data_IF_646823250950
#
_entry.id   IF_646823250950
#
_cell.length_a   1.000
_cell.length_b   1.000
_cell.length_c   1.000
_cell.angle_alpha   90.00
_cell.angle_beta   90.00
_cell.angle_gamma   90.00
#
_symmetry.space_group_name_H-M   'P 1'
#
loop_
_entity.id
_entity.type
_entity.pdbx_description
1 polymer ?
#
# COMPACT_ATOMS: atom_id res chain seq x y z
N UNK A 1 100.43 -2.78 37.74
CA UNK A 1 100.27 -1.35 38.50
C UNK A 1 99.47 -0.36 37.33
N UNK A 2 98.70 0.53 37.96
CA UNK A 2 97.87 1.15 37.79
C UNK A 2 98.47 1.89 36.49
N UNK A 3 97.29 2.24 35.54
CA UNK A 3 96.85 3.28 34.42
C UNK A 3 95.40 3.94 34.68
N UNK A 4 95.37 5.33 34.70
CA UNK A 4 93.90 5.79 34.74
C UNK A 4 93.74 6.38 33.57
N UNK A 5 92.58 7.00 32.73
CA UNK A 5 91.83 7.64 32.80
C UNK A 5 92.40 8.69 31.47
N UNK A 6 91.93 8.57 30.17
CA UNK A 6 90.95 9.90 29.64
C UNK A 6 90.66 9.28 28.71
N UNK A 7 89.11 9.77 28.48
CA UNK A 7 87.88 9.58 27.70
C UNK A 7 87.41 11.35 27.31
N UNK A 8 87.08 10.99 25.81
CA UNK A 8 86.69 12.58 25.50
C UNK A 8 85.04 13.13 25.30
N UNK A 9 85.53 13.79 25.15
CA UNK A 9 84.08 15.14 25.05
C UNK A 9 83.10 14.54 23.65
N UNK A 10 81.76 15.06 24.18
CA UNK A 10 81.13 15.88 23.57
C UNK A 10 80.19 15.40 21.96
N UNK A 11 79.02 15.23 21.52
CA UNK A 11 77.65 16.17 21.85
C UNK A 11 77.03 15.66 20.76
N UNK A 12 76.45 15.16 20.21
CA UNK A 12 75.42 14.75 18.78
C UNK A 12 74.19 15.27 19.58
N UNK A 13 73.35 15.89 19.07
CA UNK A 13 71.96 16.50 19.44
C UNK A 13 70.91 14.97 19.29
N UNK A 14 69.99 15.34 20.52
CA UNK A 14 69.19 14.57 20.76
C UNK A 14 67.86 14.51 19.40
N UNK A 15 67.74 13.16 18.85
CA UNK A 15 67.25 12.83 18.33
C UNK A 15 65.50 13.40 19.22
N UNK A 16 64.60 13.63 18.18
CA UNK A 16 62.82 13.31 18.87
C UNK A 16 62.58 11.95 18.54
N UNK A 17 62.20 11.76 20.05
CA UNK A 17 61.59 10.02 19.65
C UNK A 17 59.81 10.59 19.43
N UNK A 18 60.49 9.94 18.48
CA UNK A 18 58.42 10.36 17.68
C UNK A 18 57.95 9.05 18.63
N UNK A 19 56.58 9.28 19.29
CA UNK A 19 55.69 8.44 20.18
C UNK A 19 54.65 7.66 19.37
N UNK A 20 54.49 6.35 19.27
CA UNK A 20 53.92 5.57 18.53
C UNK A 20 52.24 5.80 18.54
N UNK A 21 51.77 6.88 19.39
CA UNK A 21 50.08 7.15 19.56
C UNK A 21 49.85 8.29 19.00
N UNK A 22 50.95 8.89 18.58
CA UNK A 22 50.32 10.15 17.43
C UNK A 22 50.37 9.37 15.86
N UNK A 23 50.79 8.19 15.78
CA UNK A 23 50.56 7.92 14.47
C UNK A 23 49.11 7.77 14.11
N UNK A 24 48.83 6.87 15.34
CA UNK A 24 47.41 6.06 15.77
C UNK A 24 46.11 7.13 15.30
N UNK A 25 46.40 8.03 15.47
CA UNK A 25 45.22 9.25 15.74
C UNK A 25 45.34 10.07 14.25
N UNK A 26 46.13 10.33 13.84
CA UNK A 26 46.40 11.11 11.92
C UNK A 26 45.93 9.77 10.92
N UNK A 27 46.16 8.75 11.40
CA UNK A 27 45.10 8.19 9.73
C UNK A 27 44.03 7.71 10.05
N UNK A 28 43.42 7.89 11.37
CA UNK A 28 41.53 7.71 11.73
C UNK A 28 41.21 9.22 11.28
N UNK A 29 41.95 9.93 11.70
CA UNK A 29 41.74 11.98 11.18
C UNK A 29 41.32 11.89 10.01
N UNK A 30 42.62 11.29 8.61
CA UNK A 30 42.34 10.91 7.78
C UNK A 30 41.69 11.00 6.88
N UNK A 31 41.20 9.17 7.47
CA UNK A 31 40.18 8.46 6.41
C UNK A 31 38.54 9.30 7.07
N UNK A 32 38.04 9.61 8.14
CA UNK A 32 36.82 10.18 8.37
C UNK A 32 36.85 11.66 7.46
N UNK A 33 37.99 12.21 7.22
CA UNK A 33 38.11 13.31 6.39
C UNK A 33 37.81 13.27 4.78
N UNK A 34 38.68 11.89 4.30
CA UNK A 34 38.52 11.42 3.10
C UNK A 34 36.99 11.18 2.50
N UNK A 35 36.37 9.94 3.48
CA UNK A 35 35.11 10.07 3.40
C UNK A 35 33.66 11.11 3.82
N UNK A 36 34.37 12.43 4.18
CA UNK A 36 33.55 13.64 4.40
C UNK A 36 33.29 14.21 3.12
N UNK A 37 34.93 14.10 2.44
CA UNK A 37 35.10 14.85 1.52
C UNK A 37 34.39 14.10 -0.06
N UNK A 38 34.28 12.57 0.14
CA UNK A 38 33.72 12.03 -0.99
C UNK A 38 32.05 12.09 -0.68
N UNK A 39 31.57 12.25 0.60
CA UNK A 39 30.01 12.72 0.45
C UNK A 39 29.87 14.21 -0.01
N UNK A 40 30.80 14.75 0.53
CA UNK A 40 30.92 16.31 -0.31
C UNK A 40 30.74 16.53 -1.95
N UNK A 41 31.72 15.42 -2.41
CA UNK A 41 31.54 15.86 -4.18
C UNK A 41 30.09 15.04 -4.79
N UNK A 42 29.85 13.96 -3.88
CA UNK A 42 28.58 13.59 -4.30
C UNK A 42 27.27 14.68 -4.16
N UNK A 43 27.44 15.37 -3.01
CA UNK A 43 26.39 16.32 -2.72
C UNK A 43 26.75 17.36 -3.57
N UNK A 44 27.54 17.66 -4.40
CA UNK A 44 28.18 19.00 -5.56
C UNK A 44 28.25 18.70 -6.84
N UNK A 45 28.15 17.18 -7.29
CA UNK A 45 28.24 16.55 -8.28
C UNK A 45 26.68 15.84 -8.89
N UNK A 46 25.33 16.00 -8.14
CA UNK A 46 24.06 15.39 -8.07
C UNK A 46 23.48 16.62 -8.26
N UNK A 47 23.88 17.90 -8.44
CA UNK A 47 23.29 19.21 -8.75
C UNK A 47 22.84 19.46 -9.80
N UNK A 48 23.47 18.61 -10.81
CA UNK A 48 23.84 19.14 -12.60
C UNK A 48 22.94 17.73 -13.41
N UNK A 49 21.98 17.58 -13.12
CA UNK A 49 21.10 16.64 -13.46
C UNK A 49 19.45 16.72 -13.22
N UNK A 50 18.87 18.38 -13.14
CA UNK A 50 18.06 18.32 -13.30
C UNK A 50 17.58 18.83 -14.59
N UNK A 51 16.31 18.45 -15.02
CA UNK A 51 15.62 19.04 -16.40
C UNK A 51 15.54 20.05 -16.08
N UNK A 52 15.84 21.50 -15.76
CA UNK A 52 15.08 22.87 -16.17
C UNK A 52 13.86 22.85 -16.93
N UNK A 53 12.68 22.63 -16.22
CA UNK A 53 11.35 22.95 -17.26
C UNK A 53 11.33 24.34 -16.89
N UNK A 54 11.41 24.62 -18.48
CA UNK A 54 11.47 26.65 -18.27
C UNK A 54 9.99 26.50 -18.02
N UNK A 55 9.64 27.71 -17.44
CA UNK A 55 8.44 28.48 -17.86
C UNK A 55 7.38 28.03 -18.47
N UNK A 56 6.54 27.13 -18.41
CA UNK A 56 5.14 27.22 -19.20
C UNK A 56 3.86 28.23 -18.55
N UNK A 57 4.46 28.80 -19.99
CA UNK A 57 3.51 30.05 -20.27
C UNK A 57 2.36 29.58 -20.99
N UNK A 58 0.86 30.30 -20.89
CA UNK A 58 0.12 29.64 -21.40
C UNK A 58 -0.16 29.46 -23.03
N UNK A 59 -1.32 28.77 -23.30
CA UNK A 59 -2.30 28.39 -24.16
C UNK A 59 -1.50 27.55 -25.45
N UNK A 60 -2.59 26.46 -25.00
CA UNK A 60 -3.10 25.67 -26.43
C UNK A 60 -3.61 24.37 -25.76
N UNK A 61 -4.69 24.14 -25.85
CA UNK A 61 -5.43 22.75 -26.09
C UNK A 61 -4.48 21.43 -25.72
N UNK A 62 -5.42 20.14 -25.47
CA UNK A 62 -5.30 19.07 -25.61
C UNK A 62 -4.03 18.48 -24.26
N UNK A 63 -4.47 18.59 -23.05
CA UNK A 63 -3.35 17.57 -22.22
C UNK A 63 -3.54 15.89 -22.85
N UNK A 64 -2.90 15.15 -23.36
CA UNK A 64 -3.21 13.68 -23.50
C UNK A 64 -3.47 13.25 -21.68
N UNK A 65 -4.81 12.93 -21.83
CA UNK A 65 -5.62 12.03 -20.83
C UNK A 65 -4.63 10.34 -21.12
N UNK A 66 -4.26 10.19 -20.16
CA UNK A 66 -3.59 8.69 -19.51
C UNK A 66 -4.48 8.02 -20.00
N UNK A 67 -4.75 6.47 -19.47
CA UNK A 67 -5.89 5.70 -18.79
C UNK A 67 -6.94 6.78 -18.28
N UNK A 68 -8.09 7.00 -18.34
CA UNK A 68 -8.12 8.52 -17.39
C UNK A 68 -9.34 7.67 -16.85
N UNK A 69 -9.87 8.56 -15.64
CA UNK A 69 -10.39 7.92 -14.26
C UNK A 69 -11.43 6.97 -14.72
N UNK A 70 -11.85 6.80 -15.56
CA UNK A 70 -12.57 5.32 -15.95
C UNK A 70 -12.06 3.86 -16.33
N UNK A 71 -10.96 3.87 -15.83
CA UNK A 71 -10.30 2.50 -16.18
C UNK A 71 -9.87 2.74 -14.42
N UNK A 72 -10.04 3.56 -12.98
CA UNK A 72 -9.29 3.09 -12.19
C UNK A 72 -10.35 1.86 -11.46
N UNK A 73 -10.38 1.11 -10.74
CA UNK A 73 -11.01 0.31 -9.87
C UNK A 73 -10.84 0.95 -8.57
N UNK A 74 -11.83 1.40 -7.62
CA UNK A 74 -11.71 1.72 -6.28
C UNK A 74 -11.48 0.43 -5.47
N UNK A 75 -10.64 0.79 -4.66
CA UNK A 75 -9.81 -0.21 -2.90
C UNK A 75 -10.68 0.51 -1.98
N UNK A 76 -10.46 -0.39 -1.27
CA UNK A 76 -10.91 -0.15 0.08
C UNK A 76 -9.62 0.40 0.87
N UNK A 77 -9.18 1.84 0.32
CA UNK A 77 -7.47 2.13 1.26
C UNK A 77 -7.96 3.39 1.31
N UNK A 78 -7.45 3.67 2.25
CA UNK A 78 -7.61 4.69 3.32
C UNK A 78 -6.13 5.66 2.89
N UNK A 79 -5.88 6.56 2.37
CA UNK A 79 -4.78 8.00 2.41
C UNK A 79 -4.63 8.59 3.30
N UNK A 80 -3.47 7.97 4.07
CA UNK A 80 -2.89 8.95 5.06
C UNK A 80 -1.66 9.89 4.81
N UNK A 81 -1.68 10.74 5.63
CA UNK A 81 -0.60 11.91 5.96
C UNK A 81 0.24 12.12 4.19
N UNK A 82 -1.16 13.51 4.09
CA UNK A 82 -0.75 13.81 2.68
C UNK A 82 0.57 14.89 2.30
N UNK A 83 0.60 15.44 3.35
CA UNK A 83 1.61 16.79 3.37
C UNK A 83 2.76 16.13 3.29
N UNK A 84 3.42 14.94 3.43
CA UNK A 84 4.53 14.43 2.63
C UNK A 84 4.91 14.01 1.21
N UNK A 85 3.52 14.32 0.44
CA UNK A 85 3.10 13.81 -1.26
C UNK A 85 3.48 15.31 -1.73
N UNK A 86 3.87 15.14 -2.91
CA UNK A 86 3.70 16.29 -3.95
C UNK A 86 1.98 16.42 -4.50
N UNK A 87 1.61 15.33 -4.69
CA UNK A 87 0.29 15.54 -5.22
C UNK A 87 -0.50 14.82 -4.75
N UNK A 88 -1.04 14.87 -3.35
CA UNK A 88 -1.51 14.10 -2.50
C UNK A 88 -2.86 13.39 -2.97
N UNK A 89 -3.92 14.10 -3.36
CA UNK A 89 -5.19 13.95 -3.87
C UNK A 89 -4.98 12.72 -5.18
N UNK A 90 -4.05 13.51 -5.98
CA UNK A 90 -4.03 12.74 -7.33
C UNK A 90 -3.79 11.22 -7.00
N UNK A 91 -2.65 11.02 -5.61
CA UNK A 91 -1.75 9.87 -5.97
C UNK A 91 -2.52 9.18 -5.04
N UNK A 92 -3.54 9.35 -4.60
CA UNK A 92 -4.65 8.42 -3.44
C UNK A 92 -5.99 8.14 -4.15
N UNK A 93 -6.33 9.02 -5.41
CA UNK A 93 -7.35 8.36 -6.54
C UNK A 93 -7.16 7.97 -7.69
N UNK A 94 -5.33 8.06 -8.31
CA UNK A 94 -5.07 7.21 -8.88
C UNK A 94 -4.27 5.90 -8.37
N UNK A 95 -4.39 5.43 -6.87
CA UNK A 95 -4.04 4.25 -6.79
C UNK A 95 -5.90 3.74 -6.36
N UNK A 96 -6.66 4.01 -6.49
CA UNK A 96 -8.26 3.76 -6.25
C UNK A 96 -8.77 4.32 -4.99
N UNK A 97 -8.04 5.05 -4.02
CA UNK A 97 -8.66 5.03 -2.16
C UNK A 97 -9.68 6.05 -2.37
N UNK A 98 -10.75 5.06 -1.84
CA UNK A 98 -11.88 5.75 -1.16
C UNK A 98 -12.28 6.73 -0.16
N UNK A 99 -11.21 6.63 0.45
CA UNK A 99 -11.01 7.23 1.47
C UNK A 99 -9.22 8.25 1.57
N UNK A 100 -9.18 9.78 1.85
CA UNK A 100 -8.44 10.66 1.60
C UNK A 100 -8.47 10.85 3.55
N UNK A 101 -7.30 11.61 3.67
CA UNK A 101 -7.18 12.17 5.00
C UNK A 101 -6.28 13.32 4.84
N UNK A 102 -6.65 14.32 5.83
CA UNK A 102 -6.54 15.93 5.47
C UNK A 102 -6.31 16.53 7.27
N UNK A 103 -4.80 16.39 7.29
CA UNK A 103 -4.82 17.08 8.98
C UNK A 103 -4.56 19.10 8.51
N UNK A 104 -5.52 19.83 9.35
CA UNK A 104 -5.60 20.81 9.02
C UNK A 104 -5.22 21.46 9.76
N UNK A 105 -5.05 22.96 9.72
CA UNK A 105 -4.77 23.91 10.89
C UNK A 105 -5.27 25.49 10.46
N UNK A 106 -6.08 25.76 11.34
CA UNK A 106 -6.68 27.05 11.45
C UNK A 106 -5.28 28.23 11.66
N UNK A 107 -5.15 28.89 10.42
CA UNK A 107 -4.22 30.01 10.96
C UNK A 107 -4.77 31.19 10.07
N UNK A 108 -4.78 32.02 10.65
CA UNK A 108 -5.63 33.68 10.28
C UNK A 108 -6.85 32.71 10.05
N UNK A 109 -7.05 33.48 8.74
CA UNK A 109 -8.92 32.89 8.06
C UNK A 109 -8.73 32.08 6.76
N UNK A 110 -8.19 30.59 6.59
CA UNK A 110 -7.35 29.70 6.51
C UNK A 110 -7.05 28.38 6.75
N UNK A 111 -7.33 27.63 6.15
CA UNK A 111 -7.31 26.08 6.94
C UNK A 111 -5.78 25.33 5.78
N UNK A 112 -4.63 25.41 6.66
CA UNK A 112 -3.38 24.81 6.24
C UNK A 112 -3.44 23.47 5.87
N UNK A 113 -3.12 22.87 5.54
CA UNK A 113 -2.61 21.28 5.53
C UNK A 113 -1.22 21.26 6.16
N UNK A 114 -1.16 20.24 6.79
CA UNK A 114 0.09 19.73 7.63
C UNK A 114 -0.21 19.13 8.96
N UNK A 115 1.18 17.56 9.43
CA UNK A 115 1.29 17.04 10.62
C UNK A 115 1.22 18.44 11.56
N UNK A 116 1.94 19.42 11.87
CA UNK A 116 2.19 20.46 13.06
C UNK A 116 2.14 21.76 12.30
N UNK A 117 2.27 23.01 12.66
CA UNK A 117 2.63 24.02 13.02
C UNK A 117 3.63 24.69 12.21
N UNK A 118 4.67 23.36 12.26
CA UNK A 118 6.13 24.26 12.24
C UNK A 118 5.95 23.18 9.99
N UNK A 119 5.28 22.54 9.98
CA UNK A 119 5.14 22.28 8.65
C UNK A 119 4.44 23.15 7.34
N UNK A 120 3.50 23.69 7.99
CA UNK A 120 2.85 24.65 7.05
C UNK A 120 3.74 25.36 5.93
N UNK A 121 2.95 25.64 4.63
CA UNK A 121 2.96 26.33 4.12
C UNK A 121 2.05 27.16 3.17
N UNK A 122 2.49 28.53 2.59
CA UNK A 122 0.80 29.52 2.41
C UNK A 122 0.30 28.69 1.19
N UNK A 123 0.89 27.88 -0.03
CA UNK A 123 0.54 26.98 -0.94
C UNK A 123 -0.05 25.61 -0.45
N UNK A 124 -0.07 25.06 0.46
CA UNK A 124 -0.67 24.36 0.88
C UNK A 124 -2.01 24.29 2.12
N UNK A 125 -3.26 24.39 1.38
CA UNK A 125 -4.34 24.97 1.84
C UNK A 125 -5.47 23.73 1.71
N UNK A 126 -6.33 23.32 2.78
CA UNK A 126 -7.60 22.25 2.47
C UNK A 126 -8.23 22.31 0.95
N UNK A 127 -8.29 24.11 0.39
CA UNK A 127 -9.06 24.30 -0.75
C UNK A 127 -7.76 23.97 -2.01
N UNK A 128 -6.69 24.12 -1.91
CA UNK A 128 -5.72 24.35 -2.73
C UNK A 128 -5.43 22.66 -3.28
N UNK A 129 -5.18 22.04 -2.15
CA UNK A 129 -4.93 20.15 -2.15
C UNK A 129 -6.10 19.05 -2.30
N UNK A 130 -7.00 19.66 -2.09
CA UNK A 130 -8.00 18.60 -2.18
C UNK A 130 -9.49 19.64 -2.56
N UNK A 131 -9.94 20.48 -2.06
CA UNK A 131 -11.31 21.21 -2.85
C UNK A 131 -11.26 21.11 -4.28
N UNK A 132 -10.25 22.35 -4.94
CA UNK A 132 -10.20 22.62 -5.65
C UNK A 132 -10.00 21.20 -6.75
N UNK A 133 -8.76 20.16 -6.89
CA UNK A 133 -8.69 19.00 -7.15
C UNK A 133 -10.46 18.73 -7.35
N UNK A 134 -10.97 17.91 -6.31
CA UNK A 134 -11.95 17.73 -6.31
C UNK A 134 -13.27 18.22 -7.37
N UNK A 135 -13.47 19.67 -6.97
CA UNK A 135 -14.20 20.18 -7.70
C UNK A 135 -13.68 19.78 -9.51
N UNK A 136 -12.80 20.19 -10.18
CA UNK A 136 -12.27 20.45 -11.50
C UNK A 136 -12.27 18.58 -11.73
N UNK A 137 -12.42 18.00 -11.03
CA UNK A 137 -12.44 16.25 -11.01
C UNK A 137 -14.31 16.01 -11.26
N UNK A 138 -14.94 16.20 -10.78
CA UNK A 138 -16.13 16.27 -10.46
C UNK A 138 -16.88 17.15 -11.71
N UNK A 139 -16.69 18.23 -12.08
CA UNK A 139 -17.31 18.89 -12.93
C UNK A 139 -16.52 18.44 -14.50
N UNK A 140 -15.34 17.65 -14.73
CA UNK A 140 -14.81 17.16 -15.54
C UNK A 140 -16.17 15.69 -16.03
N UNK A 141 -16.26 15.18 -15.04
CA UNK A 141 -17.27 14.07 -14.90
C UNK A 141 -18.39 14.10 -15.43
N UNK A 142 -18.88 15.41 -15.05
CA UNK A 142 -20.84 16.04 -15.29
C UNK A 142 -21.11 16.92 -16.29
N UNK A 143 -19.82 17.01 -17.24
CA UNK A 143 -19.61 18.40 -17.97
C UNK A 143 -21.04 18.45 -19.11
N UNK A 144 -21.26 17.43 -19.62
CA UNK A 144 -22.59 17.04 -20.47
C UNK A 144 -23.97 16.35 -19.93
N UNK A 145 -23.91 16.28 -18.69
CA UNK A 145 -24.96 15.15 -18.50
C UNK A 145 -25.99 15.54 -17.48
N UNK A 146 -27.19 14.82 -18.15
CA UNK A 146 -28.41 15.26 -17.60
C UNK A 146 -28.68 15.87 -16.25
N UNK A 147 -29.00 17.01 -16.38
CA UNK A 147 -29.55 17.44 -14.48
C UNK A 147 -29.96 16.14 -13.86
N UNK A 148 -30.86 15.86 -14.36
CA UNK A 148 -32.29 14.75 -13.86
C UNK A 148 -31.43 13.57 -13.15
N UNK A 149 -30.23 13.10 -13.61
CA UNK A 149 -29.29 11.72 -13.05
C UNK A 149 -28.94 12.27 -12.04
N UNK A 150 -28.54 11.22 -11.29
CA UNK A 150 -27.24 11.51 -10.43
C UNK A 150 -26.18 12.16 -10.76
N UNK A 151 -25.37 12.59 -9.99
CA UNK A 151 -23.83 12.57 -10.37
C UNK A 151 -23.31 11.68 -10.52
N UNK A 152 -22.23 12.24 -11.10
CA UNK A 152 -21.11 10.46 -11.57
C UNK A 152 -20.18 10.82 -10.67
N UNK A 153 -19.58 10.16 -9.57
CA UNK A 153 -18.52 10.19 -8.51
C UNK A 153 -17.35 10.36 -9.43
N UNK A 154 -16.38 9.79 -8.14
CA UNK A 154 -14.53 10.43 -8.59
C UNK A 154 -14.03 8.87 -9.47
N UNK A 155 -14.79 7.74 -9.60
CA UNK A 155 -14.65 6.48 -10.34
C UNK A 155 -15.44 6.46 -11.44
N UNK A 156 -14.69 5.98 -12.38
CA UNK A 156 -15.97 6.15 -13.74
C UNK A 156 -16.72 4.96 -13.76
N UNK A 157 -15.77 3.93 -13.61
CA UNK A 157 -16.22 2.36 -13.42
C UNK A 157 -17.12 2.25 -12.00
N UNK A 158 -17.05 2.79 -11.03
CA UNK A 158 -18.28 2.62 -10.22
C UNK A 158 -18.48 4.29 -9.27
N UNK A 159 -19.26 4.82 -10.78
CA UNK A 159 -20.02 5.58 -10.45
C UNK A 159 -20.83 6.34 -9.20
N UNK A 160 -21.27 5.08 -8.20
CA UNK A 160 -21.98 5.19 -7.07
C UNK A 160 -21.03 5.07 -5.94
N UNK A 161 -19.82 5.16 -6.36
CA UNK A 161 -18.51 5.06 -5.11
C UNK A 161 -18.31 6.53 -4.86
N UNK A 162 -19.04 6.72 -3.23
CA UNK A 162 -18.62 7.94 -2.65
C UNK A 162 -16.95 7.76 -2.04
N UNK A 163 -16.09 9.13 -2.28
CA UNK A 163 -14.61 9.32 -1.53
C UNK A 163 -15.54 9.93 -0.99
N UNK A 164 -13.98 9.62 0.67
CA UNK A 164 -14.18 10.02 1.97
C UNK A 164 -13.43 11.11 2.15
N UNK A 165 -13.53 12.63 2.72
CA UNK A 165 -12.78 13.40 2.59
C UNK A 165 -12.83 13.35 4.33
N UNK A 166 -11.96 12.55 4.62
CA UNK A 166 -11.47 12.69 6.24
C UNK A 166 -11.09 14.12 6.89
N UNK A 167 -11.29 14.72 7.61
CA UNK A 167 -10.59 16.48 7.79
C UNK A 167 -10.39 16.34 9.12
N UNK A 168 -8.85 16.28 9.64
CA UNK A 168 -8.10 16.39 10.65
C UNK A 168 -8.04 17.09 11.35
N UNK A 169 -8.93 17.63 12.16
CA UNK A 169 -9.29 19.38 12.50
C UNK A 169 -8.43 19.37 13.88
N UNK A 170 -7.03 19.96 13.46
CA UNK A 170 -6.11 20.43 14.58
C UNK A 170 -5.95 21.33 15.45
N UNK A 171 -6.97 22.08 15.35
CA UNK A 171 -7.39 23.74 15.66
C UNK A 171 -8.70 23.66 16.43
N UNK A 172 -8.50 24.80 17.37
CA UNK A 172 -10.01 25.15 18.12
C UNK A 172 -11.04 24.82 17.60
N UNK A 173 -12.17 24.12 17.74
CA UNK A 173 -13.20 24.30 16.68
C UNK A 173 -14.13 25.53 16.86
N UNK A 174 -13.96 26.48 16.97
CA UNK A 174 -14.48 27.62 17.40
C UNK A 174 -14.01 28.18 15.93
N UNK A 175 -13.17 28.07 15.72
CA UNK A 175 -12.36 28.68 14.56
C UNK A 175 -12.50 27.77 13.40
N UNK A 176 -11.55 26.92 13.38
CA UNK A 176 -11.39 25.75 12.22
C UNK A 176 -13.23 25.53 11.51
N UNK A 177 -14.26 24.89 12.37
CA UNK A 177 -15.20 24.58 11.59
C UNK A 177 -16.36 25.51 11.11
N UNK A 178 -16.09 27.14 11.39
CA UNK A 178 -16.93 27.94 10.63
C UNK A 178 -15.75 27.73 9.00
N UNK A 179 -14.71 27.54 9.05
CA UNK A 179 -13.88 27.80 7.88
C UNK A 179 -14.11 26.20 7.22
N UNK A 180 -14.08 25.22 7.95
CA UNK A 180 -14.01 24.41 7.03
C UNK A 180 -15.55 24.12 6.15
N UNK A 181 -16.67 24.61 6.69
CA UNK A 181 -18.00 24.89 6.07
C UNK A 181 -17.94 25.68 5.11
N UNK A 182 -17.08 26.83 5.00
CA UNK A 182 -17.08 27.62 4.25
C UNK A 182 -15.98 27.35 2.82
N UNK A 183 -15.29 26.40 3.49
CA UNK A 183 -13.95 25.35 2.25
C UNK A 183 -15.05 24.28 1.51
N UNK A 184 -16.09 24.01 1.55
CA UNK A 184 -17.11 23.02 1.60
C UNK A 184 -17.94 23.61 0.83
N UNK A 185 -18.23 25.31 0.74
CA UNK A 185 -19.12 25.45 -0.04
C UNK A 185 -19.04 25.16 -1.64
N UNK A 186 -18.70 24.93 -2.29
CA UNK A 186 -18.28 25.09 -4.18
C UNK A 186 -18.81 23.80 -4.15
N UNK A 187 -18.83 22.18 -2.92
CA UNK A 187 -19.27 21.48 -3.37
C UNK A 187 -20.54 21.39 -2.85
N UNK A 188 -21.04 22.13 -1.93
CA UNK A 188 -21.99 22.11 -1.55
C UNK A 188 -23.22 22.56 -2.77
N UNK A 189 -23.20 23.55 -3.23
CA UNK A 189 -23.47 24.38 -4.53
C UNK A 189 -23.63 23.13 -5.47
N UNK A 190 -22.90 22.55 -5.83
CA UNK A 190 -22.93 21.37 -6.84
C UNK A 190 -23.48 20.22 -6.59
N UNK A 191 -24.43 20.36 -5.05
CA UNK A 191 -25.02 19.11 -4.71
C UNK A 191 -24.03 17.83 -5.10
N UNK A 192 -22.64 17.77 -4.27
CA UNK A 192 -21.55 16.81 -4.52
C UNK A 192 -21.27 16.03 -3.26
N UNK A 193 -21.84 17.00 -2.11
CA UNK A 193 -21.58 16.71 -0.26
C UNK A 193 -22.75 15.47 -0.25
N UNK A 194 -22.48 14.93 0.15
CA UNK A 194 -23.28 13.57 1.19
C UNK A 194 -23.77 14.09 2.10
N UNK A 195 -24.99 14.32 2.58
CA UNK A 195 -25.88 15.11 3.98
C UNK A 195 -27.37 14.29 4.38
N UNK A 196 -28.07 15.08 5.33
CA UNK A 196 -29.14 14.61 6.04
C UNK A 196 -29.99 15.39 5.21
N UNK A 197 -31.01 14.85 4.68
CA UNK A 197 -32.27 15.76 4.48
C UNK A 197 -33.43 14.34 4.57
N UNK A 198 -34.63 15.02 5.56
CA UNK A 198 -35.52 14.55 6.08
C UNK A 198 -35.40 13.82 7.33
N UNK A 199 -34.25 13.73 7.87
CA UNK A 199 -33.87 12.51 8.57
C UNK A 199 -33.57 11.69 7.88
N UNK A 200 -32.97 11.17 6.88
CA UNK A 200 -32.31 10.10 5.95
C UNK A 200 -30.84 10.87 5.47
N UNK A 201 -30.41 9.98 5.53
CA UNK A 201 -28.33 10.03 4.56
C UNK A 201 -28.80 9.95 3.63
N UNK A 202 -28.49 10.82 2.72
CA UNK A 202 -28.40 11.04 1.05
C UNK A 202 -26.88 10.70 0.84
N UNK A 203 -26.63 9.71 -0.16
CA UNK A 203 -25.32 9.66 -0.52
C UNK A 203 -24.81 10.45 -1.60
N UNK A 204 -23.99 11.38 -1.54
CA UNK A 204 -22.76 11.99 -2.86
C UNK A 204 -21.85 11.36 -3.21
N UNK A 205 -21.52 11.95 -4.41
CA UNK A 205 -20.05 11.93 -5.04
C UNK A 205 -18.84 11.84 -3.60
N UNK A 206 -18.85 12.93 -2.54
CA UNK A 206 -18.01 13.14 -1.49
C UNK A 206 -18.80 13.02 -0.29
N UNK A 207 -18.16 12.09 0.51
CA UNK A 207 -18.62 12.16 2.21
C UNK A 207 -17.91 12.73 2.76
N UNK A 208 -17.86 13.91 3.54
CA UNK A 208 -17.08 14.58 4.22
C UNK A 208 -17.33 14.25 5.92
N UNK A 209 -16.36 13.83 6.58
CA UNK A 209 -16.19 13.09 7.67
C UNK A 209 -15.04 14.26 8.82
N UNK A 210 -15.42 14.90 9.77
CA UNK A 210 -14.63 15.64 10.82
C UNK A 210 -13.97 14.66 12.09
N UNK A 211 -12.75 14.28 12.09
CA UNK A 211 -12.45 14.06 13.20
C UNK A 211 -11.41 15.72 13.71
N UNK A 212 -10.52 14.67 14.47
CA UNK A 212 -9.97 15.64 15.70
C UNK A 212 -10.70 16.38 16.66
N UNK A 213 -10.31 17.60 16.76
CA UNK A 213 -11.29 18.83 17.49
C UNK A 213 -12.71 18.52 16.69
N UNK A 214 -13.23 17.63 15.91
CA UNK A 214 -14.56 17.52 15.89
C UNK A 214 -15.43 17.22 16.69
N UNK A 215 -16.87 18.14 17.21
CA UNK A 215 -17.52 17.81 18.25
C UNK A 215 -18.87 17.32 17.60
N UNK A 216 -19.82 16.66 18.18
CA UNK A 216 -21.01 16.16 17.93
C UNK A 216 -21.68 16.86 17.94
N UNK A 217 -21.57 18.30 18.72
CA UNK A 217 -22.68 18.78 18.83
C UNK A 217 -22.49 19.58 17.07
N UNK A 218 -21.87 20.44 17.15
CA UNK A 218 -20.89 20.98 15.53
C UNK A 218 -21.75 20.37 14.20
N UNK A 219 -21.29 18.91 14.30
CA UNK A 219 -22.29 17.88 13.75
C UNK A 219 -23.80 18.13 13.50
N UNK A 220 -23.96 17.79 14.86
CA UNK A 220 -25.85 18.04 14.82
C UNK A 220 -26.74 19.39 14.22
N UNK A 221 -25.72 20.24 14.99
CA UNK A 221 -26.33 21.99 14.85
C UNK A 221 -25.79 22.64 13.37
N UNK A 222 -24.70 22.02 12.50
CA UNK A 222 -24.41 22.40 11.17
C UNK A 222 -25.60 23.22 10.46
N UNK A 223 -25.30 24.52 10.01
CA UNK A 223 -26.37 25.16 9.66
C UNK A 223 -24.90 25.91 7.98
N UNK A 224 -26.01 25.81 7.12
CA UNK A 224 -27.29 25.33 6.44
C UNK A 224 -27.47 24.48 5.93
N UNK A 225 -26.50 23.56 6.29
CA UNK A 225 -26.88 21.93 5.97
C UNK A 225 -26.06 20.94 6.73
N UNK A 226 -26.86 19.81 6.67
CA UNK A 226 -26.27 18.48 7.35
C UNK A 226 -25.07 18.05 6.74
N UNK A 227 -24.15 18.69 5.81
CA UNK A 227 -22.84 17.48 5.08
C UNK A 227 -22.14 17.23 5.43
N UNK A 228 -21.50 17.34 6.81
CA UNK A 228 -20.53 17.12 7.65
C UNK A 228 -20.50 15.84 8.40
N UNK A 229 -20.12 14.78 8.17
CA UNK A 229 -20.22 13.60 9.31
C UNK A 229 -19.34 13.60 10.35
N UNK A 230 -19.16 12.47 11.62
CA UNK A 230 -18.40 12.99 12.68
C UNK A 230 -17.40 11.49 12.48
N UNK A 231 -16.53 11.41 12.40
CA UNK A 231 -15.59 9.93 12.90
C UNK A 231 -16.11 10.01 14.83
N UNK A 232 -16.85 9.11 15.23
CA UNK A 232 -17.04 8.74 16.24
C UNK A 232 -16.50 7.85 17.09
N UNK A 233 -16.26 8.40 18.16
CA UNK A 233 -15.28 7.28 19.16
C UNK A 233 -15.64 5.65 19.22
N UNK A 234 -14.64 5.25 18.95
CA UNK A 234 -15.45 3.64 18.49
C UNK A 234 -15.86 2.76 20.19
N UNK A 235 -15.12 3.20 21.55
CA UNK A 235 -15.09 2.90 22.27
C UNK A 235 -16.55 3.76 22.93
N UNK A 236 -16.81 4.25 22.96
CA UNK A 236 -18.44 4.96 23.25
C UNK A 236 -19.68 4.88 22.48
N UNK A 237 -19.64 4.00 21.43
CA UNK A 237 -20.80 3.69 20.94
C UNK A 237 -22.18 3.08 21.66
N UNK A 238 -22.00 2.33 23.01
CA UNK A 238 -22.82 1.99 23.93
C UNK A 238 -23.88 3.20 24.47
N UNK A 239 -23.19 4.53 24.20
CA UNK A 239 -24.23 5.65 24.68
C UNK A 239 -25.30 5.45 23.56
N UNK A 240 -25.11 5.45 22.33
CA UNK A 240 -26.78 5.63 21.66
C UNK A 240 -26.73 6.85 20.94
N UNK A 241 -25.63 7.96 21.51
CA UNK A 241 -25.51 9.10 20.67
C UNK A 241 -25.07 9.14 18.92
N UNK A 242 -24.57 7.73 18.75
CA UNK A 242 -23.77 7.89 17.38
C UNK A 242 -24.76 7.12 16.67
N UNK A 243 -25.16 7.53 14.96
CA UNK A 243 -25.64 6.74 14.22
C UNK A 243 -25.25 7.81 12.92
N UNK A 244 -25.58 6.61 11.64
CA UNK A 244 -25.65 6.62 10.28
C UNK A 244 -26.04 8.40 10.22
N UNK A 245 -26.76 8.77 10.83
CA UNK A 245 -27.22 10.86 10.56
C UNK A 245 -26.71 11.36 11.07
N UNK A 246 -25.26 11.20 11.84
CA UNK A 246 -24.24 12.08 12.44
C UNK A 246 -22.80 11.51 12.63
N UNK A 247 -22.95 10.19 11.95
CA UNK A 247 -21.46 10.06 12.18
C UNK A 247 -21.18 8.96 10.80
N UNK A 248 -20.20 8.85 10.16
CA UNK A 248 -19.65 7.69 8.98
C UNK A 248 -18.47 6.67 9.36
N UNK A 249 -17.80 7.16 9.82
CA UNK A 249 -16.98 6.43 10.27
C UNK A 249 -16.75 6.52 12.04
N UNK A 250 -16.07 5.19 12.57
CA UNK A 250 -15.86 5.43 14.36
C UNK A 250 -14.75 5.07 14.28
N UNK A 251 -13.80 5.68 15.20
CA UNK A 251 -12.29 5.32 15.37
C UNK A 251 -11.60 5.29 16.50
N UNK A 252 -11.06 4.25 16.92
CA UNK A 252 -10.43 4.09 17.99
C UNK A 252 -8.46 3.84 17.98
N UNK A 253 -8.00 4.30 18.92
CA UNK A 253 -6.53 3.27 19.08
C UNK A 253 -6.57 1.91 19.33
N UNK A 254 -5.89 1.38 18.15
CA UNK A 254 -5.64 0.00 18.82
C UNK A 254 -5.26 -0.28 20.29
N UNK A 255 -4.08 0.13 20.15
CA UNK A 255 -3.15 0.33 21.98
C UNK A 255 -3.69 0.49 22.99
N UNK A 256 -4.61 1.72 22.96
CA UNK A 256 -5.09 2.16 23.73
C UNK A 256 -6.30 1.60 24.45
N UNK A 257 -7.83 0.71 23.05
CA UNK A 257 -8.53 0.33 23.12
C UNK A 257 -8.91 -1.46 23.40
N UNK A 258 -7.55 -2.26 23.07
CA UNK A 258 -7.20 -3.37 22.37
C UNK A 258 -6.37 -4.11 23.67
N UNK A 259 -5.56 -2.78 24.17
CA UNK A 259 -4.30 -3.47 24.16
C UNK A 259 -2.98 -3.93 23.47
N UNK A 260 -2.07 -4.53 24.36
CA UNK A 260 -0.67 -4.37 23.77
C UNK A 260 -0.52 -6.00 22.81
N UNK A 261 -0.35 -6.48 21.82
CA UNK A 261 -0.30 -7.97 21.21
C UNK A 261 0.42 -8.23 21.75
N UNK A 262 0.67 -9.21 22.33
CA UNK A 262 1.73 -10.15 22.46
C UNK A 262 1.79 -11.27 20.94
N UNK A 263 3.70 -11.77 21.21
CA UNK A 263 3.89 -12.87 20.45
C UNK A 263 3.17 -14.25 19.98
N UNK A 264 2.17 -14.44 21.56
CA UNK A 264 1.15 -15.30 20.75
C UNK A 264 -0.23 -14.76 20.42
N UNK A 265 -0.39 -13.66 19.90
CA UNK A 265 -1.36 -12.95 19.35
C UNK A 265 -2.22 -12.18 20.45
N UNK A 266 -3.08 -11.72 19.85
CA UNK A 266 -4.30 -11.64 20.79
C UNK A 266 -5.01 -12.47 21.65
N UNK A 267 -5.43 -11.86 23.38
CA UNK A 267 -5.98 -12.86 24.42
C UNK A 267 -7.47 -12.97 23.45
N UNK A 268 -8.26 -14.15 24.07
CA UNK A 268 -9.24 -14.36 24.13
C UNK A 268 -10.57 -13.29 24.01
N UNK A 269 -9.63 -12.12 25.36
CA UNK A 269 -10.69 -11.15 25.58
C UNK A 269 -10.72 -9.91 24.90
N UNK A 270 -9.43 -9.96 24.41
CA UNK A 270 -8.82 -8.73 23.56
C UNK A 270 -9.74 -8.71 21.97
N UNK A 271 -9.93 -10.61 21.62
CA UNK A 271 -10.47 -10.63 20.67
C UNK A 271 -11.85 -10.59 20.35
N UNK A 272 -12.61 -10.39 21.60
CA UNK A 272 -14.00 -10.93 22.13
C UNK A 272 -14.04 -9.19 21.90
N UNK A 273 -13.32 -8.31 22.51
CA UNK A 273 -13.64 -6.80 23.07
C UNK A 273 -13.67 -5.85 21.12
N UNK A 274 -12.87 -6.61 20.49
CA UNK A 274 -12.76 -6.13 19.09
C UNK A 274 -14.14 -6.45 18.18
N UNK A 275 -14.19 -7.90 18.07
CA UNK A 275 -14.98 -8.31 17.37
C UNK A 275 -16.68 -7.38 18.25
N UNK A 276 -16.76 -7.34 19.20
CA UNK A 276 -18.32 -6.62 20.19
C UNK A 276 -17.98 -5.25 19.41
N UNK A 277 -16.97 -4.40 19.74
CA UNK A 277 -16.85 -3.20 18.52
C UNK A 277 -17.22 -2.78 17.51
N UNK A 278 -16.59 -3.92 16.73
CA UNK A 278 -16.96 -4.02 15.09
C UNK A 278 -18.26 -4.33 14.72
N UNK A 279 -19.01 -5.15 15.60
CA UNK A 279 -20.64 -5.61 15.67
C UNK A 279 -21.26 -3.97 16.31
N UNK A 280 -20.70 -3.55 17.02
CA UNK A 280 -21.52 -2.30 17.60
C UNK A 280 -21.57 -1.22 16.49
N UNK A 281 -20.40 -0.77 15.84
CA UNK A 281 -20.00 0.02 14.75
C UNK A 281 -21.09 -0.39 13.97
N UNK A 282 -21.19 -1.48 13.32
CA UNK A 282 -22.12 -2.11 12.26
C UNK A 282 -23.67 -2.13 12.08
N UNK A 283 -24.23 -2.21 13.03
CA UNK A 283 -25.30 -2.60 14.12
C UNK A 283 -25.54 -1.01 13.68
N UNK A 284 -25.14 0.06 13.84
CA UNK A 284 -25.09 1.34 13.76
C UNK A 284 -25.36 2.04 12.44
N UNK A 285 -24.71 1.08 11.57
CA UNK A 285 -24.59 1.52 9.91
C UNK A 285 -22.97 1.98 9.85
N UNK A 286 -22.08 2.45 10.91
CA UNK A 286 -20.94 2.95 11.02
C UNK A 286 -19.74 1.94 10.64
N UNK A 287 -19.21 2.84 9.64
CA UNK A 287 -17.70 1.61 9.22
C UNK A 287 -16.30 1.94 10.26
N UNK A 288 -16.12 0.57 11.24
CA UNK A 288 -15.09 0.96 12.39
C UNK A 288 -13.21 1.09 11.47
N UNK A 289 -13.13 1.58 12.29
CA UNK A 289 -11.58 2.19 12.03
C UNK A 289 -10.84 1.66 13.46
N UNK A 290 -9.20 1.35 13.05
CA UNK A 290 -8.64 1.17 13.97
C UNK A 290 -7.34 1.82 13.66
N UNK A 291 -6.81 3.36 14.49
CA UNK A 291 -5.02 3.70 14.42
C UNK A 291 -4.31 3.18 15.31
N UNK A 292 -3.08 3.24 15.12
CA UNK A 292 -1.89 2.90 15.75
C UNK A 292 -1.84 0.86 15.86
N UNK A 293 -2.74 0.32 14.67
CA UNK A 293 -2.26 -0.77 14.45
C UNK A 293 -1.04 -1.72 14.98
N UNK A 294 -0.54 -2.41 15.36
CA UNK A 294 0.47 -2.77 15.98
C UNK A 294 1.44 -3.30 14.83
N UNK A 295 2.58 -2.75 14.75
CA UNK A 295 3.36 -2.83 13.30
C UNK A 295 4.34 -4.73 13.50
N UNK A 296 4.12 -4.92 14.89
CA UNK A 296 4.70 -6.33 15.15
C UNK A 296 3.44 -6.96 16.26
N UNK A 297 3.26 -8.14 16.36
CA UNK A 297 3.48 -9.35 15.05
C UNK A 297 3.14 -9.33 14.36
N UNK A 298 3.31 -9.30 12.68
CA UNK A 298 2.98 -9.74 11.85
C UNK A 298 2.34 -11.62 11.63
N UNK A 299 2.76 -12.34 12.61
CA UNK A 299 2.12 -13.60 13.18
C UNK A 299 1.33 -13.49 13.80
N UNK A 300 0.55 -12.41 13.75
CA UNK A 300 -1.00 -12.49 14.36
C UNK A 300 -1.99 -12.72 12.96
N UNK A 301 -1.51 -12.32 12.34
CA UNK A 301 -1.73 -12.56 11.07
C UNK A 301 -1.69 -13.73 10.40
N UNK A 302 -0.47 -14.33 10.26
CA UNK A 302 0.28 -15.96 10.42
C UNK A 302 -0.93 -17.03 11.01
N UNK A 303 -0.97 -17.07 12.74
CA UNK A 303 -1.88 -17.50 13.45
C UNK A 303 -2.94 -17.60 13.17
N UNK A 304 -3.75 -16.21 12.74
CA UNK A 304 -5.47 -16.26 12.27
C UNK A 304 -5.28 -16.84 11.18
N UNK A 305 -4.71 -17.13 10.25
CA UNK A 305 -4.48 -17.93 9.41
C UNK A 305 -3.69 -19.46 9.25
N UNK A 306 -3.44 -19.43 10.04
CA UNK A 306 -2.77 -21.36 10.38
C UNK A 306 -3.72 -22.14 10.46
N UNK A 307 -3.72 -23.40 9.22
CA UNK A 307 -5.05 -23.57 8.77
C UNK A 307 -6.13 -23.07 7.78
N UNK A 308 -5.59 -21.90 7.27
CA UNK A 308 -6.63 -21.60 6.07
C UNK A 308 -5.67 -21.77 4.41
N UNK A 309 -6.29 -22.21 3.84
CA UNK A 309 -6.02 -22.65 2.61
C UNK A 309 -6.69 -21.62 1.59
N UNK A 310 -5.58 -21.60 0.49
CA UNK A 310 -5.76 -21.09 -0.54
C UNK A 310 -7.59 -21.31 -1.36
N UNK A 311 -8.20 -20.00 -1.92
CA UNK A 311 -9.10 -20.70 -2.53
C UNK A 311 -9.29 -19.66 -3.70
N UNK A 312 -10.35 -20.25 -4.91
CA UNK A 312 -10.55 -18.84 -5.70
C UNK A 312 -11.08 -17.66 -5.38
N UNK A 313 -10.34 -16.81 -6.06
CA UNK A 313 -11.11 -15.41 -5.59
C UNK A 313 -12.12 -15.13 -7.35
N UNK A 314 -12.90 -15.05 -6.62
CA UNK A 314 -14.00 -14.82 -7.17
C UNK A 314 -14.08 -14.05 -9.06
N UNK A 315 -13.32 -12.88 -8.50
CA UNK A 315 -13.38 -11.46 -9.00
C UNK A 315 -12.57 -11.96 -10.62
N UNK A 316 -11.62 -13.07 -10.54
CA UNK A 316 -10.91 -13.40 -11.49
C UNK A 316 -11.31 -14.86 -12.43
N UNK A 317 -12.42 -15.46 -11.76
CA UNK A 317 -12.93 -16.86 -11.69
C UNK A 317 -13.54 -16.96 -13.34
N UNK A 318 -13.70 -15.34 -13.92
CA UNK A 318 -14.02 -15.52 -15.27
C UNK A 318 -13.11 -15.60 -16.08
N UNK A 319 -11.83 -15.28 -16.10
CA UNK A 319 -10.34 -15.26 -16.70
C UNK A 319 -10.26 -16.47 -16.49
N UNK A 320 -10.56 -17.61 -16.07
CA UNK A 320 -10.12 -19.11 -15.87
C UNK A 320 -10.65 -19.88 -16.28
N UNK A 321 -10.19 -20.52 -16.81
CA UNK A 321 -10.83 -21.98 -17.52
C UNK A 321 -11.62 -22.71 -16.63
N UNK A 322 -12.94 -23.25 -17.03
CA UNK A 322 -13.75 -23.51 -15.93
C UNK A 322 -13.52 -24.74 -15.04
N UNK A 323 -12.49 -25.54 -15.30
CA UNK A 323 -12.01 -26.49 -14.58
C UNK A 323 -11.30 -26.03 -13.40
N UNK A 324 -10.39 -24.92 -13.57
CA UNK A 324 -9.93 -23.85 -12.40
C UNK A 324 -11.48 -23.75 -11.10
N UNK A 325 -12.02 -23.17 -10.91
CA UNK A 325 -13.65 -23.11 -10.52
C UNK A 325 -13.66 -24.95 -9.39
N UNK A 326 -13.69 -25.73 -10.48
CA UNK A 326 -13.79 -27.21 -9.80
C UNK A 326 -12.54 -27.74 -9.67
N UNK A 327 -11.68 -27.37 -9.52
CA UNK A 327 -10.68 -27.86 -8.99
C UNK A 327 -10.07 -27.23 -7.56
N UNK A 328 -10.62 -26.10 -7.14
CA UNK A 328 -10.77 -25.28 -6.06
C UNK A 328 -11.82 -25.10 -5.47
N UNK A 329 -12.49 -25.70 -5.76
CA UNK A 329 -14.21 -25.75 -4.79
C UNK A 329 -13.75 -27.26 -4.17
N UNK A 330 -13.46 -28.53 -4.91
CA UNK A 330 -12.91 -29.72 -4.92
C UNK A 330 -11.96 -29.35 -3.28
N UNK A 331 -10.76 -28.67 -3.55
CA UNK A 331 -10.19 -28.13 -2.88
C UNK A 331 -10.22 -27.81 -1.50
N UNK A 332 -11.52 -26.82 -1.36
CA UNK A 332 -11.93 -26.25 -0.26
C UNK A 332 -13.16 -27.21 0.78
N UNK A 333 -13.80 -28.03 -0.12
CA UNK A 333 -14.41 -29.09 -0.02
C UNK A 333 -13.48 -30.06 0.70
N UNK A 334 -12.76 -30.12 0.62
CA UNK A 334 -11.77 -31.58 1.11
C UNK A 334 -10.73 -31.02 2.33
N UNK A 335 -10.80 -29.20 2.71
CA UNK A 335 -9.62 -28.44 3.11
C UNK A 335 -8.46 -28.60 3.37
N UNK A 336 -8.15 -29.36 2.10
CA UNK A 336 -6.37 -29.72 1.23
C UNK A 336 -5.40 -28.23 1.36
N UNK A 337 -4.28 -28.13 1.75
CA UNK A 337 -3.28 -27.16 1.15
C UNK A 337 -2.67 -27.37 -0.20
N UNK A 338 -1.92 -27.06 -0.65
CA UNK A 338 -1.52 -27.24 -2.09
C UNK A 338 -0.43 -28.07 -2.06
N UNK A 339 0.40 -27.94 -0.29
CA UNK A 339 2.12 -28.78 -0.30
C UNK A 339 1.15 -30.23 -0.28
N UNK A 340 0.19 -30.26 0.03
CA UNK A 340 -0.57 -31.85 0.55
C UNK A 340 -0.87 -32.32 -1.08
N UNK A 341 -1.41 -31.42 -1.61
CA UNK A 341 -1.89 -31.92 -3.03
C UNK A 341 -0.59 -32.34 -4.04
N UNK A 342 0.42 -31.17 -4.06
CA UNK A 342 1.40 -31.51 -4.54
C UNK A 342 2.36 -32.39 -4.53
N UNK A 343 2.34 -33.01 -2.92
CA UNK A 343 3.13 -34.43 -1.95
C UNK A 343 2.18 -35.42 -2.86
N UNK A 344 1.07 -35.80 -3.01
CA UNK A 344 0.35 -36.71 -3.69
C UNK A 344 0.49 -36.64 -5.20
N UNK A 345 0.58 -35.80 -6.33
CA UNK A 345 0.70 -35.59 -7.62
C UNK A 345 2.51 -36.25 -7.78
N UNK A 346 2.91 -35.62 -6.58
CA UNK A 346 4.98 -35.48 -7.20
C UNK A 346 5.31 -34.23 -8.28
N UNK A 347 4.59 -33.27 -7.60
CA UNK A 347 4.85 -32.16 -8.11
C UNK A 347 5.16 -31.38 -7.40
N UNK A 348 5.49 -30.28 -7.73
CA UNK A 348 6.04 -29.01 -6.85
C UNK A 348 4.54 -28.07 -7.09
N UNK A 349 4.80 -27.46 -5.21
CA UNK A 349 3.88 -26.67 -4.96
C UNK A 349 3.18 -25.26 -5.78
N UNK A 350 4.44 -24.95 -6.29
CA UNK A 350 3.57 -23.91 -7.32
C UNK A 350 3.64 -24.20 -8.95
N UNK A 351 4.14 -25.50 -9.35
CA UNK A 351 3.42 -25.67 -10.66
C UNK A 351 1.83 -26.80 -10.24
N UNK A 352 1.69 -27.15 -9.07
CA UNK A 352 0.31 -27.27 -8.92
C UNK A 352 -0.61 -26.32 -8.64
N UNK A 353 -0.57 -25.18 -8.03
CA UNK A 353 -0.93 -24.10 -7.66
C UNK A 353 -1.01 -23.61 -9.51
N UNK A 354 0.14 -23.18 -10.28
CA UNK A 354 -0.43 -22.86 -11.89
C UNK A 354 -1.19 -23.74 -12.34
N UNK A 355 -0.91 -25.31 -11.96
CA UNK A 355 -2.05 -25.80 -12.51
C UNK A 355 -3.61 -25.33 -12.64
N UNK A 356 -4.02 -25.16 -11.48
CA UNK A 356 -5.18 -24.51 -11.16
C UNK A 356 -5.53 -23.82 -11.42
N UNK A 357 -4.95 -22.57 -11.62
CA UNK A 357 -4.78 -21.30 -12.52
C UNK A 357 -5.25 -21.15 -13.72
N UNK A 358 -4.82 -22.80 -14.36
CA UNK A 358 -5.11 -23.11 -15.89
C UNK A 358 -3.40 -22.40 -16.56
N UNK A 359 -2.49 -22.54 -15.71
CA UNK A 359 -1.40 -22.26 -16.34
C UNK A 359 -0.64 -22.82 -16.55
N UNK A 360 -0.44 -24.48 -16.10
CA UNK A 360 -0.02 -25.69 -16.62
C UNK A 360 -0.84 -26.45 -16.93
N UNK A 361 -0.02 -27.96 -17.67
CA UNK A 361 -1.28 -29.11 -18.08
C UNK A 361 -1.15 -29.91 -17.19
N UNK A 362 -2.29 -30.60 -17.27
CA UNK A 362 -2.15 -31.71 -16.56
C UNK A 362 -1.62 -33.24 -17.51
N UNK A 363 -0.82 -33.91 -17.07
CA UNK A 363 -0.60 -35.44 -17.24
C UNK A 363 -1.70 -36.51 -16.78
N UNK A 364 -2.15 -37.22 -17.55
CA UNK A 364 -2.88 -38.56 -17.32
C UNK A 364 -2.96 -39.08 -15.52
N UNK A 365 -1.90 -38.90 -15.67
CA UNK A 365 -1.40 -39.37 -13.94
C UNK A 365 -1.76 -38.48 -13.18
N UNK A 366 -1.72 -37.12 -13.69
CA UNK A 366 -2.09 -35.80 -12.73
C UNK A 366 -3.70 -35.93 -12.52
N UNK A 367 -4.28 -36.34 -13.32
CA UNK A 367 -5.97 -36.13 -13.80
C UNK A 367 -6.43 -37.28 -12.58
N UNK A 368 -5.87 -38.51 -12.98
CA UNK A 368 -6.25 -39.50 -11.80
C UNK A 368 -5.97 -39.48 -10.57
N UNK A 369 -4.89 -38.61 -9.98
CA UNK A 369 -4.46 -38.34 -8.70
C UNK A 369 -5.38 -37.11 -8.17
N UNK A 370 -5.61 -36.18 -9.42
CA UNK A 370 -6.97 -35.05 -8.74
C UNK A 370 -8.19 -35.32 -8.46
N UNK A 371 -8.48 -36.79 -9.43
CA UNK A 371 -9.76 -37.26 -9.17
C UNK A 371 -10.19 -38.09 -8.05
N UNK A 372 -8.58 -38.71 -7.19
CA UNK A 372 -9.10 -39.32 -6.18
C UNK A 372 -9.14 -38.40 -4.67
N UNK A 373 -8.00 -37.52 -5.20
CA UNK A 373 -7.77 -36.44 -3.88
C UNK A 373 -8.77 -35.56 -3.26
N UNK A 374 -9.61 -35.31 -4.69
CA UNK A 374 -10.22 -34.31 -4.47
C UNK A 374 -12.40 -34.55 -4.91
N UNK A 375 -12.09 -36.21 -4.57
CA UNK A 375 -13.54 -36.90 -5.18
C UNK A 375 -14.17 -36.39 -6.46
N UNK A 376 -13.81 -35.78 -7.40
CA UNK A 376 -14.04 -35.44 -8.60
C UNK A 376 -13.90 -37.12 -9.74
N UNK A 377 -15.12 -36.41 -10.77
CA UNK A 377 -15.25 -37.36 -11.87
C UNK A 377 -14.28 -37.31 -12.71
N UNK A 378 -13.55 -38.66 -13.09
CA UNK A 378 -11.91 -38.37 -14.09
C UNK A 378 -12.35 -38.25 -15.42
N UNK A 379 -13.35 -38.59 -15.48
CA UNK A 379 -13.91 -38.77 -17.41
C UNK A 379 -14.19 -36.61 -17.19
N UNK A 380 -14.61 -36.18 -16.34
CA UNK A 380 -15.24 -34.68 -16.55
C UNK A 380 -13.82 -33.90 -16.33
N UNK A 381 -12.80 -34.17 -15.78
CA UNK A 381 -11.14 -33.80 -15.79
C UNK A 381 -10.68 -33.73 -16.57
N UNK A 382 -10.44 -35.12 -17.24
CA UNK A 382 -9.81 -35.41 -18.53
C UNK A 382 -10.48 -34.79 -19.42
N UNK A 383 -11.64 -34.38 -19.83
CA UNK A 383 -11.75 -33.91 -20.96
C UNK A 383 -11.22 -32.35 -21.24
N UNK A 384 -11.19 -31.81 -19.69
CA UNK A 384 -10.56 -30.48 -19.64
C UNK A 384 -9.18 -29.94 -19.05
N UNK A 385 -8.73 -30.87 -18.65
CA UNK A 385 -7.35 -30.83 -17.95
C UNK A 385 -6.41 -30.98 -19.28
N UNK A 386 -6.87 -32.15 -19.84
CA UNK A 386 -5.33 -32.63 -20.83
C UNK A 386 -5.05 -31.69 -21.93
N UNK A 387 -6.06 -31.04 -22.17
CA UNK A 387 -5.82 -29.83 -23.52
C UNK A 387 -4.43 -29.31 -22.84
N UNK A 388 -4.20 -28.24 -23.86
CA UNK A 388 -3.09 -26.88 -24.15
C UNK A 388 -3.56 -25.61 -23.11
N UNK A 389 -2.93 -25.55 -22.12
CA UNK A 389 -3.31 -24.11 -21.61
C UNK A 389 -3.13 -23.39 -22.31
N UNK A 390 -4.31 -21.99 -22.58
CA UNK A 390 -3.90 -20.37 -22.54
C UNK A 390 -3.60 -19.84 -21.49
N UNK A 391 -2.19 -19.96 -21.48
CA UNK A 391 -1.32 -18.94 -20.71
C UNK A 391 -1.72 -17.84 -21.02
N UNK A 392 -1.32 -16.95 -19.22
CA UNK A 392 -1.13 -15.38 -19.23
C UNK A 392 -2.34 -14.93 -18.96
N UNK A 393 -3.74 -15.21 -18.99
CA UNK A 393 -5.37 -15.10 -18.95
C UNK A 393 -5.38 -14.87 -17.12
N UNK A 394 -4.53 -15.23 -16.24
CA UNK A 394 -5.46 -15.11 -14.58
C UNK A 394 -5.54 -13.99 -14.32
N UNK A 395 -4.86 -13.20 -14.61
CA UNK A 395 -4.79 -11.54 -13.74
C UNK A 395 -4.27 -10.87 -15.15
N UNK A 396 -4.91 -9.44 -14.55
CA UNK A 396 -4.83 -8.25 -15.27
C UNK A 396 -3.01 -8.07 -15.62
N UNK A 397 -2.70 -7.01 -16.66
CA UNK A 397 -1.37 -6.33 -16.87
C UNK A 397 -1.70 -4.96 -16.32
N UNK A 398 -1.33 -4.22 -15.70
CA UNK A 398 -0.47 -4.25 -14.64
C UNK A 398 -1.35 -5.00 -13.73
N UNK A 399 -0.80 -5.63 -12.69
CA UNK A 399 -1.30 -6.34 -11.44
C UNK A 399 -1.93 -5.32 -10.51
N UNK A 400 -2.89 -6.14 -10.40
CA UNK A 400 -3.25 -5.25 -9.16
C UNK A 400 -3.63 -5.64 -8.06
N UNK A 401 -3.36 -7.01 -7.80
CA UNK A 401 -3.05 -7.61 -6.39
C UNK A 401 -1.97 -7.39 -6.00
N UNK A 402 -1.81 -6.69 -4.13
CA UNK A 402 -0.40 -6.31 -3.77
C UNK A 402 1.01 -7.30 -3.48
N UNK A 403 0.22 -8.22 -4.25
CA UNK A 403 1.34 -9.39 -3.05
C UNK A 403 2.30 -9.88 -5.02
N UNK A 404 1.11 -9.64 -5.91
CA UNK A 404 1.67 -10.14 -7.17
C UNK A 404 1.96 -8.60 -7.70
N UNK A 405 1.58 -7.54 -7.40
CA UNK A 405 2.31 -6.56 -8.08
C UNK A 405 3.74 -6.19 -7.28
N UNK A 406 4.04 -6.66 -6.29
CA UNK A 406 5.73 -6.69 -5.62
C UNK A 406 6.81 -7.44 -6.73
N UNK A 407 6.07 -8.59 -7.51
CA UNK A 407 6.65 -9.51 -8.19
C UNK A 407 7.36 -8.67 -9.63
N UNK A 408 6.12 -7.80 -9.93
CA UNK A 408 6.16 -6.72 -11.25
C UNK A 408 7.38 -5.94 -10.72
N UNK A 409 7.41 -5.38 -9.91
CA UNK A 409 8.06 -4.20 -9.22
C UNK A 409 9.03 -4.67 -9.06
N UNK A 410 9.66 -5.64 -8.53
CA UNK A 410 11.08 -6.31 -8.41
C UNK A 410 11.78 -6.59 -10.20
N UNK A 411 10.99 -6.74 -11.05
CA UNK A 411 11.35 -6.70 -13.10
C UNK A 411 11.51 -5.52 -13.33
N UNK A 412 10.35 -4.30 -12.84
CA UNK A 412 10.64 -3.46 -13.04
C UNK A 412 11.84 -2.43 -12.98
N UNK A 413 12.43 -3.30 -11.50
CA UNK A 413 13.76 -2.25 -10.89
C UNK A 413 14.70 -2.27 -11.10
N UNK A 414 14.72 -4.06 -11.07
CA UNK A 414 16.20 -4.94 -11.25
C UNK A 414 16.18 -5.76 -12.42
N UNK A 415 15.35 -5.05 -13.39
CA UNK A 415 15.74 -6.10 -14.44
C UNK A 415 16.99 -5.81 -15.79
N UNK A 416 17.45 -4.56 -15.69
CA UNK A 416 18.66 -4.60 -16.19
C UNK A 416 19.91 -4.67 -15.38
N UNK A 417 19.59 -5.19 -14.28
CA UNK A 417 20.59 -5.49 -13.09
C UNK A 417 20.88 -6.76 -13.35
N UNK A 418 19.59 -7.28 -13.94
CA UNK A 418 20.01 -9.07 -13.92
C UNK A 418 20.45 -9.25 -15.36
N UNK A 419 19.96 -8.39 -16.35
CA UNK A 419 20.15 -8.40 -17.71
C UNK A 419 21.94 -8.46 -17.89
N UNK A 420 22.29 -6.92 -17.16
CA UNK A 420 24.01 -7.03 -16.38
C UNK A 420 24.80 -8.22 -16.37
N UNK A 421 24.13 -8.44 -15.26
CA UNK A 421 24.90 -9.81 -14.60
C UNK A 421 24.72 -11.20 -15.24
N UNK A 422 23.54 -11.50 -15.77
CA UNK A 422 23.40 -12.72 -16.61
C UNK A 422 24.25 -12.28 -17.77
N UNK A 423 24.49 -11.46 -18.66
CA UNK A 423 25.69 -11.05 -19.96
C UNK A 423 27.27 -11.43 -19.28
N UNK A 424 27.22 -10.97 -18.30
CA UNK A 424 28.73 -11.29 -17.61
C UNK A 424 29.05 -12.50 -17.26
N UNK A 425 28.18 -13.31 -16.86
CA UNK A 425 29.04 -14.59 -16.14
C UNK A 425 27.85 -15.67 -17.66
N UNK A 426 27.12 -15.57 -18.85
CA UNK A 426 26.80 -16.42 -19.21
C UNK A 426 26.80 -15.85 -21.15
N UNK A 427 26.98 -14.62 -21.29
CA UNK A 427 26.88 -13.92 -22.95
C UNK A 427 25.97 -13.83 -22.93
N UNK A 428 25.49 -13.70 -24.34
CA UNK A 428 24.76 -13.18 -24.84
C UNK A 428 23.70 -14.43 -25.28
N UNK A 429 22.00 -13.88 -24.74
CA UNK A 429 20.80 -14.93 -24.43
C UNK A 429 20.22 -14.54 -23.63
N UNK A 430 19.54 -15.52 -23.36
CA UNK A 430 18.47 -15.63 -21.79
C UNK A 430 18.42 -16.24 -21.07
N UNK A 431 17.79 -15.93 -20.15
CA UNK A 431 17.54 -17.05 -19.18
C UNK A 431 15.24 -17.51 -20.01
N UNK A 432 15.78 -18.93 -20.02
CA UNK A 432 14.00 -19.95 -20.56
C UNK A 432 13.27 -19.31 -19.18
N UNK A 433 11.76 -18.55 -19.71
CA UNK A 433 11.06 -19.19 -18.83
C UNK A 433 9.73 -20.55 -19.53
N UNK A 434 10.46 -21.56 -20.15
CA UNK A 434 10.12 -22.68 -20.65
C UNK A 434 10.86 -23.65 -20.04
N UNK A 435 12.02 -24.01 -20.18
CA UNK A 435 13.00 -24.61 -19.50
C UNK A 435 13.12 -24.64 -18.47
N UNK A 436 12.29 -24.58 -17.44
CA UNK A 436 11.77 -23.71 -15.90
C UNK A 436 11.47 -24.08 -14.82
N UNK A 437 11.83 -23.94 -13.65
CA UNK A 437 11.40 -24.45 -12.33
C UNK A 437 11.65 -23.36 -11.60
N UNK A 438 10.71 -23.19 -10.86
CA UNK A 438 10.12 -22.08 -9.54
C UNK A 438 10.19 -23.15 -8.09
N UNK A 439 10.39 -22.17 -6.97
CA UNK A 439 10.07 -22.75 -5.53
C UNK A 439 9.77 -21.42 -4.69
N UNK A 440 9.28 -21.71 -3.92
CA UNK A 440 8.95 -21.07 -3.00
C UNK A 440 8.90 -21.91 -1.68
N UNK A 441 10.26 -20.83 -0.64
CA UNK A 441 10.87 -21.49 0.79
C UNK A 441 10.27 -20.09 1.56
N UNK A 442 10.04 -21.20 3.35
CA UNK A 442 10.13 -19.97 3.97
C UNK A 442 11.03 -19.90 4.82
N UNK A 443 12.38 -18.99 4.77
CA UNK A 443 13.04 -18.75 6.17
C UNK A 443 13.11 -17.71 6.93
N UNK A 444 13.73 -17.97 7.98
CA UNK A 444 13.75 -17.40 9.48
C UNK A 444 14.76 -16.64 9.79
N UNK A 445 15.09 -15.14 9.96
CA UNK A 445 16.14 -14.59 10.19
C UNK A 445 16.60 -15.24 11.75
N UNK A 446 17.76 -14.38 12.53
CA UNK A 446 18.26 -14.43 13.44
C UNK A 446 17.01 -14.14 14.33
N UNK A 447 17.00 -12.88 13.95
CA UNK A 447 15.52 -11.90 14.70
C UNK A 447 14.15 -12.20 14.78
N UNK A 448 13.98 -13.55 14.53
CA UNK A 448 12.37 -14.12 13.95
C UNK A 448 12.06 -13.77 13.07
N UNK A 449 11.90 -13.13 11.97
CA UNK A 449 11.52 -12.29 11.10
C UNK A 449 10.85 -13.49 9.84
N UNK A 450 10.33 -13.58 9.68
CA UNK A 450 9.82 -14.67 8.13
C UNK A 450 10.15 -14.01 6.91
N UNK A 451 11.00 -14.62 6.08
CA UNK A 451 11.16 -14.29 4.90
C UNK A 451 10.60 -15.32 3.82
N UNK A 452 10.32 -14.84 2.63
CA UNK A 452 9.80 -15.13 1.44
C UNK A 452 11.20 -15.19 0.56
N UNK A 453 11.33 -17.18 0.23
CA UNK A 453 12.46 -17.09 -0.76
C UNK A 453 11.87 -17.51 -1.62
N UNK A 454 11.91 -16.83 -2.77
CA UNK A 454 11.78 -16.99 -4.47
C UNK A 454 12.77 -17.61 -5.14
N UNK A 455 13.02 -19.18 -5.54
CA UNK A 455 13.73 -19.87 -6.67
C UNK A 455 13.21 -19.92 -8.08
N UNK A 456 14.36 -19.13 -8.60
CA UNK A 456 13.87 -18.97 -10.43
C UNK A 456 14.93 -19.87 -10.90
N UNK A 457 14.79 -20.84 -11.78
CA UNK A 457 15.69 -21.61 -12.16
C UNK A 457 15.42 -21.94 -13.54
N UNK A 458 15.81 -21.11 -14.64
CA UNK A 458 15.69 -21.50 -16.04
C UNK A 458 16.99 -21.79 -16.50
N UNK A 459 16.67 -22.73 -17.70
CA UNK A 459 18.19 -23.45 -18.40
C UNK A 459 18.62 -21.62 -19.43
N UNK A 460 20.13 -21.93 -19.62
CA UNK A 460 20.46 -20.61 -20.58
C UNK A 460 20.38 -21.24 -21.78
N UNK A 461 19.97 -19.59 -22.62
CA UNK A 461 19.67 -20.39 -23.95
C UNK A 461 20.82 -18.80 -25.06
N UNK A 462 22.09 -19.38 -25.41
CA UNK A 462 22.27 -18.41 -25.96
C UNK A 462 21.81 -18.08 -27.17
N UNK A 463 21.71 -16.73 -27.89
CA UNK A 463 21.40 -16.64 -29.28
C UNK A 463 22.05 -16.86 -30.42
N UNK A 464 21.80 -17.77 -31.58
CA UNK A 464 22.70 -17.87 -32.66
C UNK A 464 23.20 -17.07 -33.79
N UNK A 465 24.70 -17.13 -33.95
CA UNK A 465 24.51 -16.80 -34.64
C UNK A 465 24.49 -17.07 -36.21
N UNK A 466 23.55 -15.78 -36.93
CA UNK A 466 23.51 -16.50 -38.55
C UNK A 466 23.69 -15.54 -39.27
#
# INVERSE_FOLDING_TARGET
MSSPKTRPLNGAGKGTKTNPFVFAFGMVGAAISSMALMFAIIISGTSFIWPYVSDIHTNSTKARSGPGLNSILPAPCHSHNDYWRLAPFHSAIDAGCIGIEADVWAVQDELYVGHDLGGLSTDRTLSSMYIRPLMELLQSQNLDRDPSLPPQGVYGRKPDQTVVLLVDLKSNPNTSWPLLLERLEPLRQKGWLSHVHDGKFVSGPITVVGTGETELHLVNEATPSRDVFLDAPLDQLEDGRYSDLNSHYTSVSFEKSIGKVSSKGLKPEQLAKLRNQISQAHSRGLKARYWGLPYWPLQLVTMANEGRIATLDSTIADRLPAFSKTLFDGKAAKDLSFEAIAKHLGRSEVAVAALFYGQATASSEDVEKLSEILDLPKEALAAQLTGFPNRGQAGPMPPTEPLIYRLYEIVQNYGYAYKAILNEKFGDGIMSAICFSTTVDKEVDEAGSPWVVITLKGKWLPFSRF
#
